data_IF_813835693499
#
_entry.id   IF_813835693499
#
_cell.length_a   1.000
_cell.length_b   1.000
_cell.length_c   1.000
_cell.angle_alpha   90.00
_cell.angle_beta   90.00
_cell.angle_gamma   90.00
#
_symmetry.space_group_name_H-M   'P 1'
#
loop_
_entity.id
_entity.type
_entity.pdbx_description
1 polymer ?
#
# COMPACT_ATOMS: atom_id res chain seq x y z
N UNK A 1 -3.83 -19.47 -15.02
CA UNK A 1 -2.64 -20.97 -15.77
C UNK A 1 -1.94 -20.94 -14.17
N UNK A 2 -1.51 -22.49 -14.07
CA UNK A 2 -0.95 -23.44 -12.71
C UNK A 2 0.90 -22.05 -13.25
N UNK A 3 1.19 -21.55 -12.31
CA UNK A 3 2.52 -20.81 -11.81
C UNK A 3 2.96 -21.71 -11.13
N UNK A 4 4.17 -22.56 -12.07
CA UNK A 4 4.58 -23.69 -11.33
C UNK A 4 5.88 -23.14 -10.78
N UNK A 5 6.99 -23.72 -10.28
CA UNK A 5 8.40 -23.96 -9.93
C UNK A 5 9.56 -23.12 -11.49
N UNK A 6 9.08 -23.60 -12.80
CA UNK A 6 9.33 -23.73 -13.39
C UNK A 6 9.14 -22.17 -14.06
N UNK A 7 8.59 -21.08 -13.74
CA UNK A 7 8.56 -19.94 -13.78
C UNK A 7 9.57 -19.53 -13.35
N UNK A 8 10.23 -19.28 -12.42
CA UNK A 8 11.54 -19.16 -12.07
C UNK A 8 12.70 -20.13 -12.15
N UNK A 9 12.35 -21.47 -12.31
CA UNK A 9 13.18 -22.64 -12.03
C UNK A 9 13.96 -22.72 -13.87
N UNK A 10 14.54 -23.36 -14.43
CA UNK A 10 14.56 -23.94 -16.05
C UNK A 10 14.13 -25.19 -16.26
N UNK A 11 13.58 -26.01 -14.55
CA UNK A 11 13.30 -27.10 -14.73
C UNK A 11 12.61 -27.47 -13.41
N UNK A 12 11.56 -28.30 -13.71
CA UNK A 12 10.08 -28.16 -13.06
C UNK A 12 10.37 -29.21 -11.77
N UNK A 13 11.76 -29.91 -11.31
CA UNK A 13 12.54 -30.59 -10.62
C UNK A 13 13.24 -29.82 -9.02
N UNK A 14 12.62 -29.37 -8.29
CA UNK A 14 13.28 -29.04 -7.56
C UNK A 14 14.48 -29.61 -6.76
N UNK A 15 14.43 -30.11 -6.50
CA UNK A 15 15.41 -31.66 -5.67
C UNK A 15 16.88 -32.12 -6.74
N UNK A 16 16.94 -31.60 -7.85
CA UNK A 16 18.10 -31.18 -8.36
C UNK A 16 18.94 -29.76 -8.52
N UNK A 17 18.82 -29.23 -7.43
CA UNK A 17 19.76 -28.23 -7.21
C UNK A 17 19.22 -27.55 -8.47
N UNK A 18 18.40 -26.96 -8.60
CA UNK A 18 17.48 -25.95 -9.96
C UNK A 18 18.53 -25.11 -10.13
N UNK A 19 19.09 -24.90 -11.49
CA UNK A 19 19.27 -23.31 -11.41
C UNK A 19 18.46 -22.67 -11.54
N UNK A 20 18.02 -21.48 -10.97
CA UNK A 20 17.63 -19.99 -11.83
C UNK A 20 17.47 -19.85 -12.84
N UNK A 21 16.28 -19.85 -13.21
CA UNK A 21 16.70 -19.48 -14.93
C UNK A 21 17.26 -18.13 -15.32
N UNK A 22 18.29 -18.64 -16.20
CA UNK A 22 19.44 -17.02 -16.05
C UNK A 22 18.80 -15.84 -16.82
N UNK A 23 17.54 -15.95 -17.31
CA UNK A 23 16.66 -15.22 -17.54
C UNK A 23 15.61 -14.58 -16.39
N UNK A 24 15.54 -14.43 -15.20
CA UNK A 24 14.86 -14.10 -14.25
C UNK A 24 14.74 -12.40 -14.01
N UNK A 25 13.76 -12.06 -14.57
CA UNK A 25 13.69 -10.73 -14.95
C UNK A 25 12.67 -10.24 -13.99
N UNK A 26 12.62 -8.48 -13.42
CA UNK A 26 11.17 -8.04 -13.03
C UNK A 26 9.78 -8.46 -13.52
N UNK A 27 9.89 -9.01 -14.81
CA UNK A 27 9.04 -9.35 -15.63
C UNK A 27 8.02 -10.79 -14.82
N UNK A 28 9.30 -11.91 -14.61
CA UNK A 28 8.71 -12.74 -13.89
C UNK A 28 8.41 -12.16 -12.53
N UNK A 29 8.75 -11.64 -11.62
CA UNK A 29 8.30 -11.08 -10.57
C UNK A 29 6.82 -10.67 -10.56
N UNK A 30 6.96 -9.56 -11.56
CA UNK A 30 5.66 -8.77 -11.55
C UNK A 30 4.13 -9.29 -12.15
N UNK A 31 4.95 -10.62 -12.37
CA UNK A 31 3.37 -11.49 -12.89
C UNK A 31 2.55 -11.43 -11.38
N UNK A 32 2.84 -12.03 -10.73
CA UNK A 32 2.49 -12.11 -9.58
C UNK A 32 2.26 -10.98 -8.60
N UNK A 33 3.82 -10.44 -8.74
CA UNK A 33 4.01 -9.25 -7.36
C UNK A 33 2.69 -7.73 -8.71
N UNK A 34 2.03 -7.73 -8.72
CA UNK A 34 1.90 -7.11 -9.91
C UNK A 34 1.36 -5.43 -9.56
N UNK A 35 0.95 -5.04 -8.01
CA UNK A 35 1.19 -4.14 -7.04
C UNK A 35 3.25 -2.76 -7.80
N UNK A 36 3.74 -3.76 -7.24
CA UNK A 36 5.33 -3.24 -7.57
C UNK A 36 5.68 -3.11 -9.13
N UNK A 37 4.69 -3.76 -9.49
CA UNK A 37 4.73 -3.77 -11.46
C UNK A 37 3.94 -2.74 -11.58
N UNK A 38 2.65 -2.35 -11.24
CA UNK A 38 2.01 -0.44 -11.09
C UNK A 38 2.45 0.35 -10.56
N UNK A 39 3.31 0.01 -9.29
CA UNK A 39 3.69 1.29 -9.33
C UNK A 39 4.97 1.69 -9.99
N UNK A 40 5.94 1.07 -10.92
CA UNK A 40 6.90 1.33 -11.88
C UNK A 40 6.58 1.30 -13.20
N UNK A 41 5.53 0.76 -13.58
CA UNK A 41 4.93 0.74 -15.40
C UNK A 41 3.84 1.74 -15.45
N UNK A 42 2.80 1.13 -14.36
CA UNK A 42 1.75 2.00 -14.71
C UNK A 42 1.56 3.24 -14.58
N UNK A 43 2.29 3.89 -13.43
CA UNK A 43 2.44 4.95 -12.45
C UNK A 43 3.95 5.54 -12.71
N UNK A 44 4.44 5.43 -13.58
CA UNK A 44 6.01 5.73 -13.38
C UNK A 44 6.88 6.50 -12.64
N UNK A 45 6.13 5.46 -11.01
CA UNK A 45 7.32 6.21 -9.93
C UNK A 45 8.49 5.81 -10.07
N UNK A 46 9.83 6.84 -10.13
CA UNK A 46 11.02 6.41 -10.04
C UNK A 46 11.25 5.94 -8.63
N UNK A 47 12.01 4.82 -8.51
CA UNK A 47 13.07 4.49 -7.08
C UNK A 47 13.95 4.10 -7.73
N UNK A 48 15.13 5.10 -6.19
CA UNK A 48 16.58 5.27 -6.83
C UNK A 48 17.16 3.37 -6.95
N UNK A 49 16.88 2.51 -6.00
CA UNK A 49 17.83 1.51 -6.64
C UNK A 49 17.26 1.09 -8.04
N UNK A 50 16.19 0.93 -8.22
CA UNK A 50 15.75 0.55 -9.62
C UNK A 50 16.57 1.03 -10.81
N UNK A 51 16.46 2.27 -10.27
CA UNK A 51 17.12 3.74 -11.18
C UNK A 51 18.85 3.50 -11.48
N UNK A 52 19.35 2.93 -10.17
CA UNK A 52 20.65 2.79 -10.15
C UNK A 52 20.88 1.11 -10.92
N UNK A 53 19.68 0.09 -11.52
CA UNK A 53 20.11 -1.16 -11.93
C UNK A 53 19.82 -1.88 -11.15
N UNK A 54 19.30 -1.97 -10.02
CA UNK A 54 18.97 -3.10 -9.36
C UNK A 54 18.09 -3.43 -9.48
N UNK A 55 17.83 -5.07 -9.23
CA UNK A 55 16.27 -5.67 -9.30
C UNK A 55 16.17 -6.27 -8.24
N UNK A 56 14.77 -7.06 -8.50
CA UNK A 56 13.91 -7.62 -7.40
C UNK A 56 15.21 -8.65 -6.26
N UNK A 57 16.02 -9.21 -7.14
CA UNK A 57 17.02 -10.28 -6.08
C UNK A 57 17.90 -9.22 -5.65
N UNK A 58 18.28 -8.14 -6.22
CA UNK A 58 19.28 -7.25 -4.98
C UNK A 58 18.61 -7.30 -3.71
N UNK A 59 17.75 -6.84 -3.40
CA UNK A 59 17.36 -6.79 -2.26
C UNK A 59 16.76 -8.54 -1.61
N UNK A 60 15.83 -9.05 -2.44
CA UNK A 60 14.49 -10.35 -1.26
C UNK A 60 16.04 -11.64 -2.09
N UNK A 61 15.83 -12.41 -0.95
CA UNK A 61 17.10 -13.43 -0.81
C UNK A 61 16.12 -14.90 -1.62
N UNK A 62 17.00 -15.82 -1.11
CA UNK A 62 16.25 -17.29 -1.84
C UNK A 62 15.10 -17.58 -0.42
N UNK A 63 15.46 -17.21 0.87
CA UNK A 63 14.78 -17.46 1.82
C UNK A 63 13.34 -16.22 2.04
N UNK A 64 13.48 -15.31 1.28
CA UNK A 64 11.85 -14.49 1.37
C UNK A 64 11.36 -15.63 0.14
N UNK A 65 12.14 -15.69 -0.99
CA UNK A 65 11.16 -16.73 -2.00
C UNK A 65 10.69 -17.83 -1.71
N UNK A 66 11.28 -18.30 -0.67
CA UNK A 66 11.04 -20.10 -0.50
C UNK A 66 10.90 -20.01 1.03
N UNK A 67 11.18 -19.41 1.85
CA UNK A 67 11.00 -19.56 3.20
C UNK A 67 12.09 -20.38 4.08
N UNK A 68 12.31 -19.55 5.52
CA UNK A 68 13.64 -20.26 6.11
C UNK A 68 13.05 -21.75 7.35
N UNK A 69 12.00 -22.37 7.17
CA UNK A 69 11.52 -23.44 7.11
C UNK A 69 10.51 -23.13 8.30
N UNK A 70 10.05 -21.77 8.99
CA UNK A 70 8.83 -21.10 9.48
C UNK A 70 7.76 -21.23 8.96
N UNK A 71 7.01 -21.26 9.97
CA UNK A 71 5.28 -21.43 9.57
C UNK A 71 5.06 -19.85 9.77
N UNK A 72 4.30 -18.27 8.99
CA UNK A 72 4.41 -17.45 9.09
C UNK A 72 2.78 -17.24 8.66
N UNK A 73 1.74 -16.83 9.60
CA UNK A 73 0.46 -16.01 8.77
C UNK A 73 0.69 -14.75 8.00
N UNK A 74 1.39 -14.31 7.94
CA UNK A 74 1.49 -13.12 7.26
C UNK A 74 2.72 -12.51 7.08
N UNK A 75 2.84 -11.78 5.53
CA UNK A 75 3.87 -11.59 5.33
C UNK A 75 4.95 -10.87 6.31
N UNK A 76 3.91 -9.80 7.29
CA UNK A 76 3.99 -8.81 7.95
C UNK A 76 4.29 -9.41 9.49
N UNK A 77 4.43 -10.61 9.39
CA UNK A 77 5.28 -11.09 10.91
C UNK A 77 6.78 -11.01 10.83
N UNK A 78 7.62 -10.82 11.87
CA UNK A 78 8.67 -11.04 12.60
C UNK A 78 9.60 -12.19 11.66
N UNK A 79 10.42 -11.69 10.56
CA UNK A 79 10.82 -12.81 9.71
C UNK A 79 10.88 -13.30 8.39
N UNK A 80 9.22 -13.39 8.54
CA UNK A 80 8.57 -13.35 7.07
C UNK A 80 9.21 -12.98 6.08
N UNK A 81 10.18 -11.73 6.22
CA UNK A 81 10.87 -11.01 5.04
C UNK A 81 11.87 -10.20 5.69
N UNK A 82 12.49 -10.75 5.41
CA UNK A 82 14.23 -10.43 6.32
C UNK A 82 14.92 -9.39 5.33
N UNK A 83 14.72 -8.65 4.06
CA UNK A 83 15.31 -7.62 3.75
C UNK A 83 15.02 -6.67 4.43
N UNK A 84 15.65 -5.80 5.00
CA UNK A 84 16.03 -4.74 5.59
C UNK A 84 17.36 -3.12 5.09
N UNK A 85 16.69 -1.86 5.00
CA UNK A 85 17.77 -1.27 4.47
C UNK A 85 18.80 -1.20 4.93
N UNK A 86 18.77 -1.41 6.47
CA UNK A 86 19.76 -1.66 7.20
C UNK A 86 21.38 -2.61 6.48
N UNK A 87 20.92 -3.58 5.81
CA UNK A 87 21.35 -4.62 5.49
C UNK A 87 22.67 -3.91 4.41
N UNK A 88 21.96 -2.93 4.22
CA UNK A 88 23.16 -1.92 2.91
C UNK A 88 23.57 -0.83 3.76
N UNK A 89 22.57 0.02 4.16
CA UNK A 89 22.58 1.37 4.55
C UNK A 89 22.96 1.15 6.06
N UNK A 90 24.29 0.77 6.66
CA UNK A 90 24.62 0.48 7.60
C UNK A 90 25.20 1.66 8.44
N UNK A 91 25.52 2.92 7.80
CA UNK A 91 25.64 3.75 8.21
C UNK A 91 24.78 5.16 7.48
N UNK A 92 23.95 5.82 8.27
CA UNK A 92 23.11 6.95 7.97
C UNK A 92 23.62 8.50 8.02
N UNK A 93 23.85 9.09 7.33
CA UNK A 93 24.19 10.20 7.67
C UNK A 93 23.99 11.15 8.69
N UNK A 94 24.28 11.09 9.53
CA UNK A 94 24.83 11.93 11.31
C UNK A 94 23.59 13.56 10.43
N UNK A 95 22.70 13.87 11.02
CA UNK A 95 21.93 14.78 10.75
C UNK A 95 21.16 15.16 11.50
N UNK A 96 20.33 16.23 11.84
CA UNK A 96 18.91 16.92 12.16
C UNK A 96 17.81 15.19 12.30
N UNK A 97 17.73 15.29 11.11
CA UNK A 97 16.41 14.72 10.33
C UNK A 97 16.55 13.16 11.01
N UNK A 98 17.44 12.61 11.03
CA UNK A 98 17.87 10.93 11.25
C UNK A 98 17.94 11.19 12.95
N UNK A 99 18.70 11.45 13.59
CA UNK A 99 18.33 11.54 15.22
C UNK A 99 17.22 12.18 15.76
N UNK A 100 16.46 13.10 15.26
CA UNK A 100 15.81 13.65 15.67
C UNK A 100 13.97 12.80 16.18
N UNK A 101 13.60 11.45 15.35
CA UNK A 101 12.61 10.27 15.87
C UNK A 101 13.53 9.16 16.55
N UNK A 102 14.83 9.07 16.46
CA UNK A 102 15.67 7.76 16.83
C UNK A 102 14.88 6.80 16.03
N UNK A 103 14.24 5.11 17.08
CA UNK A 103 14.20 4.20 16.27
C UNK A 103 12.55 4.45 15.97
N UNK A 104 12.01 5.31 16.68
CA UNK A 104 10.48 5.74 16.27
C UNK A 104 9.83 5.79 14.61
N UNK A 105 10.17 6.03 14.00
CA UNK A 105 10.09 6.10 12.46
C UNK A 105 10.98 5.47 11.68
N UNK A 106 10.22 4.38 10.95
CA UNK A 106 11.27 3.90 9.70
C UNK A 106 11.38 4.66 8.75
N UNK A 107 12.71 4.25 8.33
CA UNK A 107 13.13 4.62 7.13
C UNK A 107 12.38 4.85 5.69
N UNK A 108 10.97 4.26 5.76
CA UNK A 108 10.29 4.23 4.85
C UNK A 108 9.30 5.14 4.91
N UNK A 109 8.82 5.23 5.89
CA UNK A 109 8.07 6.75 6.29
C UNK A 109 8.33 8.18 6.10
N UNK A 110 9.63 7.61 5.87
CA UNK A 110 10.55 9.15 5.36
C UNK A 110 10.96 9.20 3.34
N UNK A 111 11.17 7.87 3.08
CA UNK A 111 11.74 7.71 1.95
C UNK A 111 10.92 7.62 0.65
N UNK A 112 10.33 6.64 1.39
CA UNK A 112 9.17 5.91 0.43
C UNK A 112 8.26 7.31 -0.31
N UNK A 113 8.18 8.08 -1.68
CA UNK A 113 7.79 9.03 -2.25
C UNK A 113 6.06 9.29 -2.65
N UNK A 114 6.07 7.23 -2.50
CA UNK A 114 3.77 7.46 -3.13
C UNK A 114 4.20 5.84 -2.88
N UNK A 115 2.60 5.69 -2.10
CA UNK A 115 1.94 4.74 -2.36
C UNK A 115 0.90 4.52 -3.75
N UNK A 116 0.71 3.40 -3.86
CA UNK A 116 -0.77 3.28 -5.04
C UNK A 116 -1.64 2.08 -4.43
N UNK A 117 -2.78 2.36 -4.35
CA UNK A 117 -3.73 1.48 -4.02
C UNK A 117 -4.91 1.73 -4.66
N UNK A 118 -5.68 0.68 -4.74
CA UNK A 118 -6.95 0.36 -5.35
C UNK A 118 -7.87 1.03 -4.17
N UNK A 119 -8.57 1.87 -4.61
CA UNK A 119 -9.94 2.09 -3.75
C UNK A 119 -11.27 1.42 -3.97
N UNK A 120 -12.53 1.04 -3.45
CA UNK A 120 -13.64 1.01 -3.69
C UNK A 120 -13.53 -0.73 -4.89
N UNK A 121 -12.75 -1.90 -4.19
CA UNK A 121 -12.68 -2.90 -5.12
C UNK A 121 -14.44 -3.14 -4.73
N UNK A 122 -15.19 -3.28 -6.11
CA UNK A 122 -16.67 -3.67 -6.10
C UNK A 122 -16.66 -5.31 -6.25
N UNK A 123 -17.33 -6.06 -4.92
CA UNK A 123 -16.85 -7.54 -4.56
C UNK A 123 -17.98 -8.02 -5.65
N UNK A 124 -19.20 -7.94 -5.73
CA UNK A 124 -20.25 -8.36 -6.83
C UNK A 124 -19.70 -8.68 -8.04
N UNK A 125 -18.55 -7.82 -8.63
CA UNK A 125 -18.01 -8.04 -10.13
C UNK A 125 -17.32 -9.35 -9.75
N UNK A 126 -16.45 -9.79 -8.44
CA UNK A 126 -15.93 -11.18 -7.95
C UNK A 126 -16.79 -12.30 -8.73
N UNK A 127 -17.41 -11.91 -7.50
CA UNK A 127 -18.77 -13.42 -7.66
C UNK A 127 -19.05 -13.30 -9.00
N UNK A 128 -20.04 -12.32 -9.49
CA UNK A 128 -20.72 -12.63 -10.44
C UNK A 128 -19.98 -12.95 -12.24
N UNK A 129 -18.86 -11.97 -12.63
CA UNK A 129 -18.28 -12.35 -13.60
C UNK A 129 -16.40 -12.61 -13.16
N UNK A 130 -15.87 -13.47 -11.90
CA UNK A 130 -14.84 -13.19 -11.52
C UNK A 130 -13.78 -12.32 -12.19
N UNK A 131 -13.97 -10.74 -12.12
CA UNK A 131 -13.35 -9.93 -11.60
C UNK A 131 -13.25 -8.77 -11.12
N UNK A 132 -12.03 -8.46 -10.29
CA UNK A 132 -11.77 -7.45 -9.25
C UNK A 132 -12.40 -5.85 -10.14
N UNK A 133 -12.96 -5.63 -9.82
CA UNK A 133 -13.24 -4.04 -10.32
C UNK A 133 -13.00 -3.00 -9.10
N UNK A 134 -11.95 -2.50 -9.54
CA UNK A 134 -11.86 -1.19 -8.37
C UNK A 134 -12.52 -0.09 -9.16
N UNK A 135 -13.01 0.98 -8.21
CA UNK A 135 -13.40 2.48 -8.70
C UNK A 135 -12.03 3.32 -9.36
N UNK A 136 -11.13 2.92 -8.86
CA UNK A 136 -9.83 3.26 -9.20
C UNK A 136 -9.01 3.17 -8.93
N UNK A 137 -7.56 3.65 -8.64
CA UNK A 137 -6.32 3.49 -8.29
C UNK A 137 -5.50 4.81 -8.32
N UNK A 138 -5.12 5.31 -6.70
CA UNK A 138 -4.88 6.29 -6.60
C UNK A 138 -3.14 6.23 -5.89
N UNK A 139 -2.60 6.84 -6.28
CA UNK A 139 -1.07 7.43 -6.11
C UNK A 139 -0.62 8.52 -4.73
N UNK A 140 0.15 8.33 -4.32
CA UNK A 140 0.54 9.49 -2.98
C UNK A 140 -0.52 9.75 -2.31
N UNK A 141 -0.84 7.90 -1.59
CA UNK A 141 -1.96 8.12 -1.04
C UNK A 141 -0.73 6.98 0.15
N UNK A 142 -0.32 7.95 1.51
CA UNK A 142 0.83 7.58 2.37
C UNK A 142 0.05 7.84 3.63
N UNK A 143 -0.61 6.45 4.14
CA UNK A 143 -0.91 6.35 5.53
C UNK A 143 0.01 6.52 6.53
N UNK A 144 0.14 7.34 7.55
CA UNK A 144 0.95 6.89 8.65
C UNK A 144 0.39 6.05 10.26
N UNK A 145 0.66 4.82 10.40
CA UNK A 145 0.03 4.02 11.59
C UNK A 145 1.41 3.62 12.38
N UNK A 146 0.68 3.27 13.74
CA UNK A 146 1.87 2.48 14.55
C UNK A 146 1.83 1.29 14.85
N UNK A 147 3.44 0.78 14.18
CA UNK A 147 3.27 -0.91 14.78
C UNK A 147 4.69 -1.46 15.72
N UNK A 148 4.34 -1.87 17.20
CA UNK A 148 5.52 -2.18 17.55
C UNK A 148 5.73 -0.89 18.21
N UNK A 149 5.57 -0.12 18.18
CA UNK A 149 6.16 1.35 18.68
C UNK A 149 6.72 2.07 17.18
N UNK A 150 6.96 1.62 16.41
CA UNK A 150 7.41 2.33 15.01
C UNK A 150 6.32 3.18 13.99
N UNK A 151 6.73 3.86 13.64
CA UNK A 151 5.38 4.39 12.91
C UNK A 151 6.01 4.30 11.50
N UNK A 152 5.13 3.75 10.69
CA UNK A 152 5.60 3.01 9.42
C UNK A 152 4.59 3.62 8.29
N UNK A 153 5.09 3.68 7.21
CA UNK A 153 3.90 3.65 6.38
C UNK A 153 2.88 2.80 6.03
N UNK A 154 1.61 2.86 5.90
CA UNK A 154 0.69 1.90 5.17
C UNK A 154 -0.02 1.79 4.10
N UNK A 155 -0.63 1.26 3.69
CA UNK A 155 -1.64 1.66 2.26
C UNK A 155 -3.19 1.19 3.13
N UNK A 156 -3.90 1.68 2.37
CA UNK A 156 -5.49 1.27 2.76
C UNK A 156 -6.14 0.49 1.17
N UNK A 157 -6.98 -0.35 1.52
CA UNK A 157 -7.76 -0.98 1.07
C UNK A 157 -9.29 -0.91 1.47
N UNK A 158 -10.03 -0.98 0.48
CA UNK A 158 -11.21 -0.93 0.63
C UNK A 158 -11.85 -1.72 -0.19
N UNK A 159 -13.50 -2.61 -0.09
CA UNK A 159 -14.30 -3.36 -0.48
C UNK A 159 -15.58 -3.35 -0.21
N UNK A 160 -16.42 -3.36 -1.42
CA UNK A 160 -17.46 -3.13 -1.23
C UNK A 160 -18.28 -4.16 -1.51
N UNK A 161 -19.85 -4.34 -0.75
CA UNK A 161 -20.70 -6.00 -0.93
C UNK A 161 -21.69 -5.57 -0.39
N UNK A 162 -22.97 -5.84 -1.38
CA UNK A 162 -24.37 -5.70 -0.84
C UNK A 162 -24.34 -4.59 -0.10
N UNK A 163 -24.10 -3.35 -0.40
CA UNK A 163 -24.52 -2.35 0.69
C UNK A 163 -23.43 -2.10 1.97
N UNK A 164 -22.60 -2.78 1.85
CA UNK A 164 -21.63 -3.00 3.16
C UNK A 164 -20.30 -2.69 2.67
N UNK A 165 -19.67 -1.86 3.10
CA UNK A 165 -18.15 -1.88 3.08
C UNK A 165 -17.19 -1.68 3.90
N UNK A 166 -15.92 -2.41 3.77
CA UNK A 166 -14.72 -2.66 4.69
C UNK A 166 -13.64 -2.09 4.11
N UNK A 167 -12.75 -1.47 5.20
CA UNK A 167 -11.46 -0.52 5.31
C UNK A 167 -10.72 -1.08 5.89
N UNK A 168 -9.54 -1.26 5.17
CA UNK A 168 -8.35 -1.82 6.09
C UNK A 168 -7.24 -1.10 5.79
N UNK A 169 -6.28 -0.92 6.86
CA UNK A 169 -4.96 -0.57 6.75
C UNK A 169 -3.66 -1.56 6.93
N UNK A 170 -3.09 -1.28 6.42
CA UNK A 170 -1.80 -1.96 7.12
C UNK A 170 -0.22 -1.42 6.65
N UNK A 171 0.56 -2.05 7.47
CA UNK A 171 1.89 -1.67 6.35
C UNK A 171 1.87 -2.06 5.14
N UNK A 172 2.80 -1.25 4.29
CA UNK A 172 3.16 -1.59 3.03
C UNK A 172 4.55 -0.55 2.85
N UNK A 173 5.15 -1.48 2.33
CA UNK A 173 6.60 -1.32 1.82
C UNK A 173 6.66 -0.95 0.27
N UNK A 174 6.25 0.04 -0.02
CA UNK A 174 6.08 0.55 -1.71
C UNK A 174 7.77 0.82 -1.95
N UNK A 175 7.63 -0.27 -3.44
CA UNK A 175 9.10 0.19 -4.14
C UNK A 175 9.23 1.64 -4.76
N UNK A 176 9.20 2.39 -4.05
CA UNK A 176 9.17 3.94 -4.80
C UNK A 176 10.29 4.79 -4.12
N UNK A 177 11.12 4.46 -3.68
CA UNK A 177 12.49 5.29 -2.96
C UNK A 177 12.91 6.20 -3.20
N UNK A 178 12.78 7.42 -2.93
CA UNK A 178 14.09 8.75 -2.74
C UNK A 178 14.87 8.69 -1.99
N UNK A 179 15.89 9.33 -2.90
CA UNK A 179 17.13 9.79 -1.73
C UNK A 179 16.91 11.17 -0.97
N UNK A 180 16.02 12.15 -1.45
CA UNK A 180 15.31 13.10 -0.75
C UNK A 180 14.32 12.64 -0.14
N UNK A 181 14.08 12.65 1.40
CA UNK A 181 13.17 12.43 2.27
C UNK A 181 11.79 13.63 2.61
N UNK A 182 10.76 12.93 2.95
CA UNK A 182 9.62 14.05 2.87
C UNK A 182 10.14 14.61 3.87
N UNK A 183 9.78 16.37 3.99
CA UNK A 183 9.90 17.35 4.77
C UNK A 183 9.23 17.28 6.34
N UNK A 184 9.83 17.90 7.22
CA UNK A 184 9.10 17.78 8.44
C UNK A 184 7.45 18.50 8.66
N UNK A 185 6.88 19.38 7.65
CA UNK A 185 6.00 19.85 7.08
C UNK A 185 4.80 18.71 6.55
N UNK A 186 6.10 17.89 5.94
CA UNK A 186 4.67 16.60 5.16
C UNK A 186 4.21 16.14 6.29
N UNK A 187 4.72 15.46 7.40
CA UNK A 187 3.99 14.76 8.87
C UNK A 187 3.36 15.71 9.69
N UNK A 188 3.98 16.80 10.12
CA UNK A 188 3.56 17.92 11.02
C UNK A 188 2.85 18.69 11.25
N UNK A 189 2.74 19.28 9.73
CA UNK A 189 2.04 20.75 9.42
C UNK A 189 1.08 20.64 8.11
N UNK A 190 0.57 19.65 7.87
CA UNK A 190 0.54 19.25 6.40
C UNK A 190 -1.31 19.36 6.35
N UNK A 191 -2.24 19.45 5.44
CA UNK A 191 -4.01 19.74 5.37
C UNK A 191 -4.74 18.88 6.20
N UNK A 192 -3.96 17.56 6.33
CA UNK A 192 -4.76 16.43 7.48
C UNK A 192 -4.71 16.67 8.50
N UNK A 193 -3.82 17.08 9.09
CA UNK A 193 -3.28 17.38 10.56
C UNK A 193 -3.45 18.56 11.12
N UNK A 194 -4.10 19.30 10.31
CA UNK A 194 -4.57 20.90 11.05
C UNK A 194 -6.12 20.53 10.63
N UNK A 195 -6.63 19.56 9.73
CA UNK A 195 -8.01 19.18 9.79
C UNK A 195 -8.50 18.46 10.42
N UNK A 196 -7.66 17.18 11.52
CA UNK A 196 -7.95 17.07 12.70
C UNK A 196 -8.11 17.65 13.44
N UNK A 197 -6.93 18.64 13.80
CA UNK A 197 -7.12 19.52 14.84
C UNK A 197 -8.09 20.05 14.99
N UNK A 198 -8.40 20.70 13.90
CA UNK A 198 -10.02 21.87 14.05
C UNK A 198 -11.27 20.98 13.93
N UNK A 199 -11.22 20.07 13.21
CA UNK A 199 -12.55 19.35 13.20
C UNK A 199 -12.62 17.72 13.72
N UNK A 200 -11.42 17.32 14.37
CA UNK A 200 -11.60 15.98 14.71
C UNK A 200 -11.91 14.79 14.12
N UNK A 201 -11.45 15.06 12.41
CA UNK A 201 -11.86 14.40 11.68
C UNK A 201 -11.18 14.54 10.59
N UNK A 202 -10.38 13.28 9.54
CA UNK A 202 -9.65 13.76 8.36
C UNK A 202 -10.40 12.94 6.79
N UNK A 203 -10.84 14.19 6.48
CA UNK A 203 -11.76 13.17 4.76
C UNK A 203 -10.45 12.77 3.87
N UNK A 204 -10.55 11.20 3.74
CA UNK A 204 -10.08 11.00 3.18
C UNK A 204 -10.52 10.26 1.46
N UNK A 205 -11.66 9.86 1.68
CA UNK A 205 -12.28 9.87 -0.05
C UNK A 205 -13.51 10.43 0.39
N UNK A 206 -13.85 11.62 0.08
CA UNK A 206 -15.31 11.95 0.23
C UNK A 206 -16.03 12.04 -1.28
N UNK A 207 -16.90 11.94 -1.02
CA UNK A 207 -17.98 12.32 -2.45
C UNK A 207 -18.94 13.66 -2.49
N UNK A 208 -18.10 14.12 -3.67
CA UNK A 208 -18.42 15.44 -4.53
C UNK A 208 -19.40 15.29 -5.34
N UNK A 209 -20.59 15.75 -5.48
CA UNK A 209 -21.94 15.72 -6.04
C UNK A 209 -21.48 16.98 -7.49
N UNK A 210 -20.62 17.67 -7.15
CA UNK A 210 -20.29 19.02 -7.75
C UNK A 210 -19.12 19.05 -9.13
N UNK A 211 -18.43 17.53 -8.74
CA UNK A 211 -17.41 17.12 -9.59
C UNK A 211 -17.64 16.34 -10.63
N UNK A 212 -18.56 16.01 -11.06
CA UNK A 212 -19.00 15.32 -12.40
C UNK A 212 -18.40 15.23 -13.65
N UNK A 213 -17.53 13.89 -13.20
CA UNK A 213 -16.81 13.31 -14.24
C UNK A 213 -18.06 12.48 -14.77
N UNK A 214 -18.17 12.79 -16.46
CA UNK A 214 -18.38 12.07 -17.37
C UNK A 214 -18.93 10.53 -16.98
N UNK A 215 -17.63 10.04 -16.15
CA UNK A 215 -17.74 8.59 -15.90
C UNK A 215 -18.15 8.42 -14.69
N UNK A 216 -18.89 9.14 -14.37
CA UNK A 216 -19.49 8.85 -12.83
C UNK A 216 -18.30 9.10 -11.54
N UNK A 217 -17.24 9.46 -12.00
CA UNK A 217 -16.15 9.28 -10.83
C UNK A 217 -16.20 10.69 -9.76
N UNK A 218 -16.80 10.75 -8.69
CA UNK A 218 -17.27 11.77 -8.21
C UNK A 218 -16.53 11.71 -6.36
N UNK A 219 -15.15 10.47 -6.20
CA UNK A 219 -14.82 10.47 -5.06
C UNK A 219 -13.67 11.27 -5.39
N UNK A 220 -13.19 12.54 -4.71
CA UNK A 220 -12.37 12.79 -4.42
C UNK A 220 -11.46 12.23 -2.94
N UNK A 221 -10.06 12.10 -3.42
CA UNK A 221 -9.33 11.26 -2.60
C UNK A 221 -8.27 12.62 -2.08
N UNK A 222 -8.28 12.44 -0.32
CA UNK A 222 -7.01 13.03 0.49
C UNK A 222 -5.61 12.46 -1.14
N UNK A 223 -4.32 13.82 -0.66
CA UNK A 223 -3.13 13.46 -1.19
C UNK A 223 -2.17 13.82 -0.26
N UNK A 224 -0.92 12.53 -0.17
CA UNK A 224 0.17 13.28 0.73
C UNK A 224 0.27 12.10 1.80
N UNK A 225 0.81 12.80 3.07
CA UNK A 225 1.08 11.84 4.00
C UNK A 225 -0.31 11.87 5.06
N UNK A 226 -1.18 10.74 5.58
CA UNK A 226 -2.16 10.99 6.24
C UNK A 226 -1.94 10.13 7.08
N UNK A 227 -2.26 10.76 8.42
CA UNK A 227 -1.79 10.38 9.62
C UNK A 227 -3.35 9.17 10.07
N UNK A 228 -3.13 8.06 11.04
CA UNK A 228 -4.00 7.16 11.08
C UNK A 228 -4.45 8.26 12.32
N UNK A 229 -5.46 9.22 12.76
CA UNK A 229 -5.51 9.92 14.09
C UNK A 229 -5.93 8.91 15.18
N UNK A 230 -5.59 9.30 16.43
CA UNK A 230 -5.46 8.32 18.12
C UNK A 230 -7.28 8.16 17.70
N UNK A 231 -8.03 8.76 17.65
CA UNK A 231 -9.65 8.59 17.04
C UNK A 231 -10.26 7.50 16.30
N UNK A 232 -9.44 6.78 15.76
CA UNK A 232 -9.96 6.43 14.02
C UNK A 232 -11.11 5.74 14.23
N UNK A 233 -10.97 4.77 15.13
CA UNK A 233 -12.62 4.23 15.68
C UNK A 233 -13.56 4.79 15.61
N UNK A 234 -13.36 5.64 16.54
CA UNK A 234 -14.47 7.13 16.79
C UNK A 234 -14.66 7.60 16.13
N UNK A 235 -14.15 7.23 14.62
CA UNK A 235 -14.90 8.20 13.01
C UNK A 235 -14.00 9.60 13.05
N UNK A 236 -12.55 9.20 13.16
CA UNK A 236 -11.74 10.38 13.18
C UNK A 236 -11.39 10.46 11.36
N UNK A 237 -11.48 9.29 11.01
CA UNK A 237 -11.28 9.58 9.81
C UNK A 237 -12.76 9.24 8.57
N UNK A 238 -13.37 9.92 7.54
CA UNK A 238 -14.27 9.64 6.66
C UNK A 238 -14.10 9.29 5.51
N UNK A 239 -14.39 7.98 5.12
CA UNK A 239 -14.73 7.25 3.70
C UNK A 239 -16.03 7.51 3.37
N UNK A 240 -16.10 7.72 2.04
CA UNK A 240 -17.48 7.46 1.12
C UNK A 240 -16.73 6.31 0.22
N UNK A 241 -18.09 5.58 -0.24
CA UNK A 241 -17.57 4.26 -1.01
C UNK A 241 -18.76 4.81 -1.89
N UNK A 242 -18.56 3.47 -2.95
CA UNK A 242 -19.62 3.73 -3.96
C UNK A 242 -19.63 2.24 -4.93
N UNK A 243 -20.95 2.02 -5.42
CA UNK A 243 -20.80 0.45 -5.85
C UNK A 243 -21.42 0.72 -7.27
N UNK A 244 -21.13 0.01 -7.83
CA UNK A 244 -22.09 -0.02 -9.42
C UNK A 244 -23.95 -0.58 -9.64
N UNK A 245 -24.14 0.23 -10.50
CA UNK A 245 -25.69 -0.45 -10.72
C UNK A 245 -25.64 -1.76 -11.70
N UNK A 246 -24.71 -2.09 -12.69
CA UNK A 246 -24.07 -3.16 -13.20
C UNK A 246 -22.99 -3.51 -13.04
N UNK A 247 -22.88 -4.93 -13.19
CA UNK A 247 -21.41 -5.61 -13.51
C UNK A 247 -20.99 -5.37 -14.80
N UNK A 248 -20.20 -4.66 -15.02
CA UNK A 248 -19.69 -4.48 -16.26
C UNK A 248 -19.81 -2.98 -17.42
N UNK A 249 -21.05 -2.55 -17.01
CA UNK A 249 -21.22 -1.46 -17.77
C UNK A 249 -22.10 0.21 -16.71
N UNK A 250 -22.21 -0.37 -15.63
CA UNK A 250 -23.11 0.72 -14.76
C UNK A 250 -22.41 1.43 -14.20
N UNK A 251 -23.22 2.75 -14.32
CA UNK A 251 -21.92 3.74 -13.45
C UNK A 251 -21.88 3.59 -12.24
N UNK A 252 -21.18 4.43 -11.01
CA UNK A 252 -20.53 4.53 -9.72
C UNK A 252 -22.29 5.65 -9.10
N UNK A 253 -22.79 4.38 -8.27
CA UNK A 253 -23.35 5.19 -7.58
C UNK A 253 -22.71 5.27 -5.74
N UNK A 254 -23.16 6.23 -5.12
CA UNK A 254 -22.75 6.75 -3.34
C UNK A 254 -23.60 5.76 -2.78
N UNK A 255 -22.61 4.74 -2.02
CA UNK A 255 -22.80 4.09 -0.68
C UNK A 255 -23.11 4.95 0.52
N UNK A 256 -24.05 4.90 1.04
CA UNK A 256 -24.64 5.00 2.30
C UNK A 256 -23.11 4.93 3.62
N UNK A 257 -22.15 5.95 3.79
CA UNK A 257 -21.39 5.30 4.78
C UNK A 257 -22.06 5.75 6.51
N UNK A 258 -22.68 4.67 6.93
CA UNK A 258 -23.04 4.29 8.07
C UNK A 258 -23.13 3.18 9.16
N UNK A 259 -23.59 2.70 9.87
CA UNK A 259 -23.50 1.63 10.44
C UNK A 259 -22.80 0.19 10.09
N UNK A 260 -22.52 -0.02 9.02
CA UNK A 260 -22.17 -1.29 8.28
C UNK A 260 -21.03 -0.84 7.66
N UNK A 261 -19.87 -0.03 8.18
CA UNK A 261 -18.66 0.12 7.89
C UNK A 261 -18.03 -0.75 8.78
N UNK A 262 -16.78 -1.73 8.41
CA UNK A 262 -16.04 -2.45 9.07
C UNK A 262 -14.49 -1.75 8.64
N UNK A 263 -13.88 -1.46 10.31
CA UNK A 263 -12.66 -0.95 9.94
C UNK A 263 -11.69 -1.86 10.41
N UNK A 264 -10.47 -2.06 10.05
CA UNK A 264 -9.48 -2.96 9.96
C UNK A 264 -8.23 -2.29 9.94
N UNK A 265 -7.46 -2.50 11.34
CA UNK A 265 -6.32 -1.44 11.07
C UNK A 265 -5.08 -2.63 11.78
N UNK A 266 -3.87 -2.82 10.89
CA UNK A 266 -3.16 -4.02 11.67
C UNK A 266 -1.56 -2.90 11.94
N UNK A 267 -2.11 -2.70 13.25
CA UNK A 267 -1.33 -2.28 13.91
C UNK A 267 -2.03 -1.27 15.01
N UNK A 268 -1.94 0.25 15.15
CA UNK A 268 -2.72 1.08 16.14
C UNK A 268 -2.78 2.36 15.07
N UNK A 269 -3.70 3.20 15.81
CA UNK A 269 -3.19 4.54 15.26
C UNK A 269 -2.31 5.52 15.93
N UNK A 270 -2.08 6.46 15.44
CA UNK A 270 -0.42 7.38 15.76
C UNK A 270 -1.33 8.27 17.62
N UNK A 271 -0.79 8.58 18.43
CA UNK A 271 -0.54 9.10 19.69
C UNK A 271 -0.22 10.65 19.10
#
# INVERSE_FOLDING_TARGET
GERGCASCHEDDNPQLGAQVNANLTDGVCGACHGRQKAEALAHQISDVHRDAGMDCMSCHTLEDMHGDGNAYLSMLDEGAIDTKCSDCHTSVASNSYHSMHGETVSCSACHIQSVVTCNNCHFESEVEVHKKIAYGQFKNWKFLLNRNGMVEIGNYQSVTHNGKAVVAFGPYYAHTIAKDAVSCGDCHGNEHVEQWHDQGVIDVVVWDETKGDPNGKNLVAAQGIIPIPPNYFEGGMRFDFVTRTAVGSGQWEFVKTGADIYQLLYGTPLT
#
